data_IF_395322619366
#
_entry.id   IF_395322619366
#
_cell.length_a   1.000
_cell.length_b   1.000
_cell.length_c   1.000
_cell.angle_alpha   90.00
_cell.angle_beta   90.00
_cell.angle_gamma   90.00
#
_symmetry.space_group_name_H-M   'P 1'
#
loop_
_entity.id
_entity.type
_entity.pdbx_description
1 polymer ?
#
# COMPACT_ATOMS: atom_id res chain seq x y z
N UNK A 1 10.45 16.53 -23.74
CA UNK A 1 10.24 15.91 -22.15
C UNK A 1 10.73 14.26 -21.98
N UNK A 2 11.56 14.14 -21.10
CA UNK A 2 11.85 12.67 -21.14
C UNK A 2 10.82 12.24 -19.86
N UNK A 3 9.65 11.46 -20.08
CA UNK A 3 9.21 10.90 -19.25
C UNK A 3 9.79 10.41 -18.10
N UNK A 4 9.46 11.04 -16.74
CA UNK A 4 9.92 11.12 -15.58
C UNK A 4 9.72 9.35 -15.48
N UNK A 5 10.37 8.50 -15.09
CA UNK A 5 10.33 7.48 -14.63
C UNK A 5 8.88 6.99 -13.95
N UNK A 6 7.90 6.83 -14.22
CA UNK A 6 6.34 6.55 -13.36
C UNK A 6 6.74 5.35 -12.01
N UNK A 7 7.72 4.69 -12.57
CA UNK A 7 8.11 3.40 -11.47
C UNK A 7 7.95 4.46 -10.15
N UNK A 8 9.04 5.13 -10.19
CA UNK A 8 9.39 6.10 -8.99
C UNK A 8 8.22 6.56 -7.53
N UNK A 9 7.56 6.45 -8.79
CA UNK A 9 6.14 6.92 -8.36
C UNK A 9 5.32 6.02 -7.35
N UNK A 10 5.34 4.52 -7.64
CA UNK A 10 4.99 3.31 -7.74
C UNK A 10 6.13 2.92 -6.13
N UNK A 11 7.03 3.02 -6.16
CA UNK A 11 7.82 3.04 -5.12
C UNK A 11 7.48 3.68 -4.23
N UNK A 12 6.93 4.89 -4.54
CA UNK A 12 6.82 6.22 -3.14
C UNK A 12 5.43 5.50 -2.56
N UNK A 13 4.44 5.04 -3.20
CA UNK A 13 3.27 4.02 -2.60
C UNK A 13 3.83 3.41 -2.33
N UNK A 14 4.41 2.29 -2.47
CA UNK A 14 4.96 1.21 -1.15
C UNK A 14 5.75 1.83 -0.38
N UNK A 15 6.34 2.73 -0.21
CA UNK A 15 7.17 3.54 1.08
C UNK A 15 6.26 4.02 1.90
N UNK A 16 5.72 5.13 1.32
CA UNK A 16 4.44 5.49 2.69
C UNK A 16 3.83 4.78 2.92
N UNK A 17 2.84 4.10 1.86
CA UNK A 17 2.26 3.22 2.32
C UNK A 17 2.42 2.40 3.74
N UNK A 18 4.01 1.71 4.07
CA UNK A 18 4.61 1.39 4.70
C UNK A 18 4.74 2.37 5.74
N UNK A 19 5.11 3.50 5.92
CA UNK A 19 5.46 3.91 6.60
C UNK A 19 3.89 4.38 7.63
N UNK A 20 2.90 4.98 6.44
CA UNK A 20 1.83 4.61 7.25
C UNK A 20 0.89 3.48 8.35
N UNK A 21 1.12 2.07 7.70
CA UNK A 21 0.56 1.09 8.31
C UNK A 21 1.86 1.48 10.17
N UNK A 22 3.00 1.61 9.80
CA UNK A 22 3.83 1.58 11.22
C UNK A 22 2.95 2.57 11.96
N UNK A 23 2.80 3.71 11.49
CA UNK A 23 2.45 5.27 12.46
C UNK A 23 1.04 5.03 12.81
N UNK A 24 0.03 3.95 12.04
CA UNK A 24 -0.94 3.99 12.94
C UNK A 24 -1.09 3.00 14.31
N UNK A 25 -0.17 2.22 14.10
CA UNK A 25 0.60 0.93 15.50
C UNK A 25 1.56 1.76 16.71
N UNK A 26 1.34 2.96 16.47
CA UNK A 26 2.25 3.92 17.44
C UNK A 26 1.60 5.06 18.12
N UNK A 27 2.12 5.21 19.21
CA UNK A 27 1.09 6.81 19.49
C UNK A 27 1.41 7.80 18.83
N UNK A 28 0.72 8.44 18.71
CA UNK A 28 0.58 10.41 18.04
C UNK A 28 2.17 11.00 18.78
N UNK A 29 3.17 11.25 18.23
CA UNK A 29 4.33 12.11 18.71
C UNK A 29 4.67 13.46 17.90
N UNK A 30 5.22 14.28 18.36
CA UNK A 30 5.96 15.62 17.28
C UNK A 30 7.52 15.23 17.29
N UNK A 31 7.95 14.31 17.88
CA UNK A 31 9.59 14.38 17.82
C UNK A 31 9.70 12.94 17.29
N UNK A 32 10.80 12.90 16.83
CA UNK A 32 11.44 11.53 16.11
C UNK A 32 11.97 10.41 17.56
N UNK A 33 10.66 9.51 17.51
CA UNK A 33 10.95 8.66 18.95
C UNK A 33 11.62 6.88 19.12
N UNK A 34 11.44 6.95 17.60
CA UNK A 34 12.20 5.64 17.32
C UNK A 34 13.77 5.77 16.76
N UNK A 35 14.64 4.74 17.11
CA UNK A 35 15.80 4.40 16.56
C UNK A 35 15.56 4.02 15.18
N UNK A 36 16.85 4.02 14.47
CA UNK A 36 16.72 3.46 13.04
C UNK A 36 16.56 1.91 12.87
N UNK A 37 17.69 1.24 14.46
CA UNK A 37 17.44 -0.50 14.48
C UNK A 37 15.33 -0.91 14.65
N UNK A 38 14.90 -0.10 15.58
CA UNK A 38 13.48 -0.07 15.90
C UNK A 38 12.41 0.01 14.71
N UNK A 39 13.31 1.28 13.56
CA UNK A 39 12.56 1.33 12.46
C UNK A 39 12.38 0.30 11.06
N UNK A 40 13.51 -0.27 11.18
CA UNK A 40 13.53 -1.27 10.39
C UNK A 40 13.17 -2.13 10.36
N UNK A 41 13.18 -3.09 12.41
CA UNK A 41 12.43 -4.15 12.34
C UNK A 41 11.34 -4.19 12.48
N UNK A 42 10.26 -3.19 12.25
CA UNK A 42 8.65 -2.74 12.05
C UNK A 42 8.57 -2.62 10.65
N UNK A 43 9.92 -1.95 9.46
CA UNK A 43 9.27 -2.33 8.31
C UNK A 43 9.54 -3.24 8.13
N UNK A 44 10.59 -4.92 8.25
CA UNK A 44 10.08 -5.87 8.28
C UNK A 44 9.47 -7.00 8.08
N UNK A 45 8.66 -6.30 9.72
CA UNK A 45 7.71 -7.10 10.30
C UNK A 45 6.43 -6.86 8.99
N UNK A 46 6.16 -5.36 9.04
CA UNK A 46 5.13 -4.82 8.12
C UNK A 46 4.91 -5.34 6.78
N UNK A 47 6.40 -5.44 6.34
CA UNK A 47 6.09 -6.11 4.48
C UNK A 47 5.71 -7.72 4.80
N UNK A 48 6.45 -8.62 6.46
CA UNK A 48 6.33 -9.83 6.33
C UNK A 48 4.99 -10.00 5.89
N UNK A 49 3.45 -9.00 7.00
CA UNK A 49 2.22 -8.83 6.54
C UNK A 49 1.57 -9.08 5.73
N UNK A 50 2.11 -7.65 4.74
CA UNK A 50 1.81 -7.25 3.95
C UNK A 50 2.02 -8.48 2.99
N UNK A 51 3.01 -9.19 2.35
CA UNK A 51 3.03 -10.67 1.70
C UNK A 51 2.78 -11.00 1.83
N UNK A 52 2.21 -11.86 3.07
CA UNK A 52 1.35 -13.05 3.21
C UNK A 52 -0.52 -12.79 2.70
N UNK A 53 -0.85 -11.00 2.86
CA UNK A 53 -2.17 -10.89 2.62
C UNK A 53 -1.95 -10.81 1.23
N UNK A 54 -0.83 -10.12 0.48
CA UNK A 54 -0.82 -10.46 -0.86
C UNK A 54 -0.94 -11.92 -1.31
N UNK A 55 -0.17 -12.89 -1.04
CA UNK A 55 0.07 -14.44 -1.19
C UNK A 55 -1.42 -15.05 -0.95
N UNK A 56 -1.97 -14.60 0.06
CA UNK A 56 -3.24 -14.82 0.44
C UNK A 56 -4.26 -14.71 -0.74
N UNK A 57 -4.16 -13.13 -1.13
CA UNK A 57 -5.10 -12.68 -2.51
C UNK A 57 -4.90 -13.28 -3.87
N UNK A 58 -3.53 -13.58 -3.84
CA UNK A 58 -3.22 -13.82 -5.21
C UNK A 58 -3.84 -15.39 -5.22
N UNK A 59 -3.44 -16.13 -4.06
CA UNK A 59 -4.32 -17.67 -4.19
C UNK A 59 -5.79 -17.74 -4.37
N UNK A 60 -6.90 -16.67 -3.72
CA UNK A 60 -8.28 -16.66 -3.94
C UNK A 60 -8.63 -15.75 -5.24
N UNK A 61 -8.01 -15.19 -5.67
CA UNK A 61 -8.27 -14.37 -6.93
C UNK A 61 -7.61 -14.81 -8.38
N UNK A 62 -6.26 -15.55 -8.15
CA UNK A 62 -5.54 -16.06 -9.29
C UNK A 62 -4.52 -14.53 -9.53
N UNK A 63 -4.20 -14.89 -10.80
CA UNK A 63 -3.22 -13.78 -11.61
C UNK A 63 -4.28 -13.05 -12.12
N UNK A 64 -5.34 -12.58 -12.30
CA UNK A 64 -5.83 -11.84 -12.68
C UNK A 64 -5.96 -10.26 -12.73
N UNK A 65 -4.65 -10.16 -11.79
CA UNK A 65 -4.09 -8.68 -12.11
C UNK A 65 -3.38 -8.65 -13.56
N UNK A 66 -2.70 -9.38 -13.69
CA UNK A 66 -1.79 -9.04 -14.79
C UNK A 66 -2.65 -9.02 -16.16
N UNK A 67 -3.88 -9.21 -16.33
CA UNK A 67 -4.48 -9.22 -17.48
C UNK A 67 -5.40 -7.63 -17.59
N UNK A 68 -4.99 -6.90 -16.30
CA UNK A 68 -5.77 -5.40 -16.03
C UNK A 68 -4.66 -4.57 -16.56
N UNK A 69 -4.96 -3.26 -17.10
CA UNK A 69 -4.92 -2.20 -17.54
C UNK A 69 -3.85 -1.76 -16.22
N UNK A 70 -2.55 -1.05 -16.91
CA UNK A 70 -1.55 -0.21 -15.88
C UNK A 70 -2.46 0.96 -15.44
N UNK A 71 -3.97 1.51 -15.84
CA UNK A 71 -4.44 3.02 -15.00
C UNK A 71 -5.73 1.88 -14.35
N UNK A 72 -5.82 1.04 -13.85
CA UNK A 72 -6.96 0.18 -12.97
C UNK A 72 -5.81 -0.05 -11.96
N UNK A 73 -4.82 -0.08 -11.61
CA UNK A 73 -4.12 -0.15 -10.35
C UNK A 73 -4.13 0.95 -9.86
N UNK A 74 -4.09 2.63 -10.80
CA UNK A 74 -4.42 3.75 -9.99
C UNK A 74 -5.92 4.05 -9.29
N UNK A 75 -7.02 3.76 -10.23
CA UNK A 75 -8.38 3.47 -9.93
C UNK A 75 -8.39 3.23 -8.56
N UNK A 76 -7.88 1.98 -8.64
CA UNK A 76 -7.82 1.16 -7.23
C UNK A 76 -7.43 1.94 -6.02
N UNK A 77 -5.99 1.91 -6.05
CA UNK A 77 -5.27 3.25 -5.07
C UNK A 77 -6.00 4.02 -4.96
N UNK A 78 -6.72 5.07 -5.78
CA UNK A 78 -7.63 6.37 -5.52
C UNK A 78 -9.10 5.67 -4.99
N UNK A 79 -9.37 4.33 -5.38
CA UNK A 79 -10.36 3.66 -4.30
C UNK A 79 -10.07 3.90 -2.70
N UNK A 80 -8.90 3.56 -2.78
CA UNK A 80 -8.61 2.94 -0.88
C UNK A 80 -8.30 4.33 -0.21
N UNK A 81 -7.88 5.41 -1.40
CA UNK A 81 -7.56 6.61 -0.62
C UNK A 81 -8.89 7.46 -0.24
N UNK A 82 -9.99 7.08 -1.12
CA UNK A 82 -11.28 8.18 -0.87
C UNK A 82 -11.82 7.18 0.36
N UNK A 83 -11.66 5.70 0.65
CA UNK A 83 -12.04 5.15 1.31
C UNK A 83 -11.66 5.37 2.80
N UNK A 84 -10.27 5.46 2.94
CA UNK A 84 -9.58 6.33 3.85
C UNK A 84 -10.60 7.59 4.79
N UNK A 85 -9.95 8.43 3.58
CA UNK A 85 -10.67 9.57 4.10
C UNK A 85 -12.53 9.54 4.66
N UNK A 86 -13.44 9.09 3.62
CA UNK A 86 -14.72 8.34 4.33
C UNK A 86 -14.74 7.93 5.90
N UNK A 87 -13.77 6.78 6.10
CA UNK A 87 -13.56 6.32 7.85
C UNK A 87 -13.10 7.52 8.36
N UNK A 88 -11.54 8.16 8.07
CA UNK A 88 -11.46 9.34 9.03
C UNK A 88 -12.53 10.54 9.21
N UNK A 89 -13.45 10.85 8.43
CA UNK A 89 -14.23 12.04 7.92
C UNK A 89 -15.23 11.31 9.23
N UNK A 90 -15.27 10.16 8.86
CA UNK A 90 -16.78 9.23 9.84
C UNK A 90 -16.11 9.57 11.54
N UNK A 91 -14.96 9.71 12.31
CA UNK A 91 -14.37 9.43 13.53
C UNK A 91 -14.51 7.92 13.48
N UNK A 92 -14.08 7.51 12.55
CA UNK A 92 -13.63 5.58 12.33
C UNK A 92 -14.78 4.85 12.78
N UNK A 93 -15.95 5.68 12.52
CA UNK A 93 -17.43 4.98 12.64
C UNK A 93 -16.88 4.03 10.86
N UNK A 94 -17.19 3.16 11.25
CA UNK A 94 -17.43 1.93 9.91
C UNK A 94 -19.04 1.36 9.85
N UNK A 95 -19.79 1.39 8.65
CA UNK A 95 -20.64 0.74 9.15
C UNK A 95 -20.10 -1.44 7.99
N UNK A 96 -19.51 -2.06 9.54
CA UNK A 96 -18.65 -3.60 8.88
C UNK A 96 -17.57 -3.48 8.04
N UNK A 97 -16.65 -2.25 7.83
CA UNK A 97 -15.89 -2.01 6.82
C UNK A 97 -14.47 -2.61 7.20
N UNK A 98 -13.53 -3.01 6.32
CA UNK A 98 -12.25 -3.20 6.50
C UNK A 98 -11.47 -1.77 7.37
N UNK A 99 -10.66 -1.62 8.14
CA UNK A 99 -9.72 -1.09 8.80
C UNK A 99 -9.09 0.32 7.84
N UNK A 100 -8.12 1.08 8.20
CA UNK A 100 -7.61 2.11 7.48
C UNK A 100 -6.53 1.24 7.24
N UNK A 101 -5.35 0.69 8.00
CA UNK A 101 -4.54 -0.38 7.95
C UNK A 101 -4.83 -1.10 6.51
N UNK A 102 -6.05 -2.03 6.51
CA UNK A 102 -6.26 -2.77 4.96
C UNK A 102 -6.11 -1.98 3.99
N UNK A 103 -6.96 -1.28 4.55
CA UNK A 103 -6.59 -0.25 2.94
C UNK A 103 -5.62 0.60 2.27
N UNK A 104 -4.25 1.19 3.23
CA UNK A 104 -3.26 1.14 3.32
C UNK A 104 -2.31 -0.02 2.56
N UNK A 105 -2.42 -1.72 3.27
CA UNK A 105 -1.89 -2.52 2.65
C UNK A 105 -2.27 -3.22 1.18
N UNK A 106 -3.75 -2.58 1.24
CA UNK A 106 -4.35 -3.14 -0.57
C UNK A 106 -3.80 -2.00 -1.29
N UNK A 107 -3.18 -0.62 -0.91
CA UNK A 107 -2.50 0.59 -1.76
C UNK A 107 -1.46 -0.08 -2.19
N UNK A 108 -0.43 -0.45 -0.83
CA UNK A 108 0.99 -1.29 -1.37
C UNK A 108 0.52 -2.65 -2.62
N UNK A 109 0.07 -3.48 -2.30
CA UNK A 109 -0.02 -4.37 -3.43
C UNK A 109 -0.24 -4.41 -4.65
N UNK A 110 -1.53 -3.01 -4.67
CA UNK A 110 -1.67 -2.46 -6.01
C UNK A 110 -0.18 -1.81 -6.59
N UNK A 111 0.32 -1.34 -5.89
CA UNK A 111 1.69 -0.32 -6.48
C UNK A 111 2.53 -1.42 -6.76
N UNK A 112 2.77 -2.22 -5.86
CA UNK A 112 3.64 -4.27 -6.10
C UNK A 112 3.06 -4.47 -7.95
N UNK A 113 2.04 -4.80 -7.49
CA UNK A 113 1.67 -5.05 -8.97
C UNK A 113 1.75 -4.45 -10.29
N UNK A 114 1.98 -3.10 -10.28
CA UNK A 114 2.18 -2.07 -11.19
C UNK A 114 3.42 -2.11 -11.80
N UNK A 115 4.39 -2.01 -10.40
CA UNK A 115 5.93 -2.35 -10.56
C UNK A 115 6.15 -3.78 -11.10
N UNK A 116 5.38 -4.60 -10.81
CA UNK A 116 5.44 -5.89 -11.49
C UNK A 116 5.19 -6.17 -13.01
N UNK A 117 4.13 -5.37 -13.72
CA UNK A 117 3.63 -4.95 -14.76
C UNK A 117 4.61 -4.20 -15.54
N UNK A 118 5.18 -3.05 -15.32
CA UNK A 118 6.14 -2.12 -15.97
C UNK A 118 7.38 -2.62 -15.92
N UNK A 119 7.87 -3.58 -15.33
CA UNK A 119 9.27 -4.57 -15.26
C UNK A 119 8.88 -5.61 -16.12
N UNK A 120 8.09 -6.59 -16.41
CA UNK A 120 7.66 -7.30 -17.40
C UNK A 120 7.32 -6.67 -18.82
N UNK A 121 6.92 -5.53 -18.70
CA UNK A 121 6.33 -5.04 -20.14
C UNK A 121 7.99 -4.14 -20.86
N UNK A 122 8.68 -3.86 -19.73
CA UNK A 122 10.02 -3.55 -20.48
C UNK A 122 11.24 -4.36 -20.67
N UNK A 123 10.73 -5.27 -20.66
CA UNK A 123 12.09 -6.36 -20.65
C UNK A 123 11.78 -7.59 -21.90
#
# INVERSE_FOLDING_TARGET
MVAEDISGEWVAIVNYGIMGIIQLGLPSTTVVDIDNTKALALYDSTVGVIRSLLSAKNHDYGEAWRDMRPSSYTDMVLTKIQRTKCIENNNGKTVASEGIDANYMDMVNYAVFALIKLTLENS
#
